data_IF_885257792834
#
_entry.id   IF_885257792834
#
_cell.length_a   1.000
_cell.length_b   1.000
_cell.length_c   1.000
_cell.angle_alpha   90.00
_cell.angle_beta   90.00
_cell.angle_gamma   90.00
#
_symmetry.space_group_name_H-M   'P 1'
#
loop_
_entity.id
_entity.type
_entity.pdbx_description
1 polymer ?
#
# COMPACT_ATOMS: atom_id res chain seq x y z
N UNK A 1 -24.68 -57.25 10.66
CA UNK A 1 -24.80 -55.85 11.05
C UNK A 1 -23.46 -54.76 9.66
N UNK A 2 -23.29 -55.54 9.19
CA UNK A 2 -21.86 -54.79 8.37
C UNK A 2 -22.68 -54.36 6.85
N UNK A 3 -23.11 -54.70 6.48
CA UNK A 3 -24.56 -54.63 5.36
C UNK A 3 -25.02 -54.05 4.95
N UNK A 4 -25.72 -54.25 5.84
CA UNK A 4 -26.91 -52.62 6.62
C UNK A 4 -26.59 -51.42 6.58
N UNK A 5 -25.27 -51.18 7.05
CA UNK A 5 -24.76 -49.86 6.80
C UNK A 5 -23.86 -49.92 5.69
N UNK A 6 -23.44 -50.44 4.99
CA UNK A 6 -22.85 -50.42 3.46
C UNK A 6 -23.92 -49.93 2.80
N UNK A 7 -24.75 -50.85 2.24
CA UNK A 7 -25.96 -50.40 1.73
C UNK A 7 -26.61 -48.67 2.30
N UNK A 8 -26.73 -48.51 3.37
CA UNK A 8 -27.23 -46.92 3.63
C UNK A 8 -26.21 -46.00 3.13
N UNK A 9 -24.83 -46.17 3.16
CA UNK A 9 -24.07 -45.41 2.82
C UNK A 9 -23.82 -45.59 1.09
N UNK A 10 -24.36 -46.41 0.42
CA UNK A 10 -24.46 -46.11 -1.16
C UNK A 10 -25.70 -45.86 -1.54
N UNK A 11 -26.74 -46.01 -0.74
CA UNK A 11 -28.09 -45.42 -0.61
C UNK A 11 -27.69 -43.66 -0.38
N UNK A 12 -27.03 -43.11 0.47
CA UNK A 12 -26.30 -41.39 0.72
C UNK A 12 -25.61 -40.92 -0.60
N UNK A 13 -25.05 -41.94 -0.85
CA UNK A 13 -24.25 -41.49 -2.21
C UNK A 13 -24.98 -41.52 -3.37
N UNK A 14 -25.61 -42.36 -3.80
CA UNK A 14 -26.74 -42.46 -4.78
C UNK A 14 -27.69 -40.97 -4.51
N UNK A 15 -28.20 -40.60 -3.36
CA UNK A 15 -28.97 -39.65 -3.01
C UNK A 15 -28.10 -38.51 -3.23
N UNK A 16 -26.78 -38.45 -2.97
CA UNK A 16 -26.10 -37.02 -2.85
C UNK A 16 -25.60 -36.66 -4.36
N UNK A 17 -25.20 -37.88 -5.43
CA UNK A 17 -25.34 -38.00 -6.95
C UNK A 17 -26.27 -37.45 -7.68
N UNK A 18 -27.74 -38.13 -7.38
CA UNK A 18 -28.98 -37.48 -7.65
C UNK A 18 -29.56 -35.94 -7.37
N UNK A 19 -29.15 -35.66 -6.48
CA UNK A 19 -29.19 -34.00 -6.01
C UNK A 19 -28.51 -33.05 -6.24
N UNK A 20 -27.31 -33.51 -6.37
CA UNK A 20 -26.11 -32.89 -7.44
C UNK A 20 -26.53 -32.95 -9.22
N UNK A 21 -27.02 -33.85 -9.69
CA UNK A 21 -27.81 -34.32 -11.02
C UNK A 21 -28.80 -33.11 -10.94
N UNK A 22 -29.87 -33.08 -9.82
CA UNK A 22 -30.90 -32.24 -9.99
C UNK A 22 -31.02 -30.75 -9.29
N UNK A 23 -29.46 -30.55 -8.74
CA UNK A 23 -29.72 -29.01 -8.74
C UNK A 23 -28.73 -28.54 -9.95
N UNK A 24 -27.99 -29.57 -10.85
CA UNK A 24 -27.74 -29.05 -11.98
C UNK A 24 -28.78 -29.06 -13.28
N UNK A 25 -29.92 -28.20 -13.49
CA UNK A 25 -30.08 -27.57 -14.50
C UNK A 25 -29.36 -26.29 -15.14
N UNK A 26 -28.15 -27.38 -15.61
CA UNK A 26 -27.31 -26.60 -15.95
C UNK A 26 -27.64 -25.77 -17.11
N UNK A 27 -27.80 -24.50 -17.03
CA UNK A 27 -28.07 -23.34 -18.07
C UNK A 27 -26.84 -23.64 -19.64
N UNK A 28 -27.56 -24.32 -20.49
CA UNK A 28 -26.80 -24.80 -21.37
C UNK A 28 -26.13 -23.50 -22.68
N UNK A 29 -25.06 -23.43 -21.93
CA UNK A 29 -24.33 -22.41 -22.74
C UNK A 29 -24.57 -21.76 -23.86
N UNK A 30 -25.76 -20.93 -24.26
CA UNK A 30 -26.17 -20.47 -25.67
C UNK A 30 -24.80 -20.63 -26.73
N UNK A 31 -23.60 -20.14 -26.38
CA UNK A 31 -22.26 -19.93 -27.08
C UNK A 31 -20.98 -20.39 -26.38
N UNK A 32 -20.59 -21.06 -26.50
CA UNK A 32 -18.79 -21.15 -26.26
C UNK A 32 -18.69 -20.06 -26.16
N UNK A 33 -18.17 -18.80 -26.55
CA UNK A 33 -17.48 -17.73 -26.86
C UNK A 33 -18.64 -17.05 -27.34
N UNK A 34 -18.71 -16.13 -26.89
CA UNK A 34 -20.22 -15.18 -27.13
C UNK A 34 -19.09 -14.37 -28.32
N UNK A 35 -20.42 -14.02 -29.63
CA UNK A 35 -19.65 -13.46 -31.03
C UNK A 35 -19.32 -12.41 -31.00
N UNK A 36 -19.86 -11.22 -30.25
CA UNK A 36 -19.23 -10.29 -29.65
C UNK A 36 -17.44 -9.90 -29.31
N UNK A 37 -17.19 -11.16 -28.02
CA UNK A 37 -15.88 -11.75 -28.00
C UNK A 37 -14.74 -12.15 -28.68
N UNK A 38 -15.68 -12.74 -29.97
CA UNK A 38 -15.24 -13.81 -30.81
C UNK A 38 -14.26 -12.42 -31.59
N UNK A 39 -14.70 -11.43 -32.00
CA UNK A 39 -13.72 -9.74 -32.57
C UNK A 39 -12.86 -8.70 -31.74
N UNK A 40 -12.32 -9.75 -31.12
CA UNK A 40 -11.33 -9.26 -29.90
C UNK A 40 -10.39 -8.80 -30.67
N UNK A 41 -9.24 -9.14 -31.89
CA UNK A 41 -8.67 -8.78 -32.52
C UNK A 41 -9.04 -7.76 -33.43
N UNK A 42 -10.28 -7.71 -33.49
CA UNK A 42 -10.42 -6.21 -34.84
C UNK A 42 -11.40 -5.49 -34.05
N UNK A 43 -11.13 -5.38 -32.60
CA UNK A 43 -12.08 -4.14 -31.86
C UNK A 43 -12.22 -4.29 -30.70
N UNK A 44 -11.29 -5.17 -29.99
CA UNK A 44 -10.78 -5.03 -28.93
C UNK A 44 -10.05 -3.64 -28.50
N UNK A 45 -9.40 -3.10 -27.66
CA UNK A 45 -8.56 -2.19 -26.99
C UNK A 45 -7.53 -2.31 -27.29
N UNK A 46 -6.94 -3.45 -27.13
CA UNK A 46 -5.39 -4.34 -27.14
C UNK A 46 -4.75 -4.03 -28.18
N UNK A 47 -6.07 -4.37 -29.40
CA UNK A 47 -5.44 -4.72 -30.68
C UNK A 47 -5.45 -2.92 -31.36
N UNK A 48 -6.25 -2.52 -30.98
CA UNK A 48 -5.99 -1.12 -31.51
C UNK A 48 -5.69 0.24 -30.46
N UNK A 49 -6.53 0.08 -29.87
CA UNK A 49 -5.88 1.87 -28.90
C UNK A 49 -4.61 1.35 -28.30
N UNK A 50 -4.14 0.28 -27.67
CA UNK A 50 -2.76 0.43 -27.36
C UNK A 50 -1.91 0.74 -28.10
N UNK A 51 -2.43 0.09 -29.27
CA UNK A 51 -1.02 -0.05 -30.34
C UNK A 51 -0.75 1.83 -30.87
N UNK A 52 -2.44 2.31 -31.07
CA UNK A 52 -2.31 4.21 -30.68
C UNK A 52 -1.60 4.62 -30.05
N UNK A 53 -1.71 4.34 -28.19
CA UNK A 53 -1.16 4.98 -27.29
C UNK A 53 0.52 5.12 -27.06
N UNK A 54 0.94 4.04 -27.92
CA UNK A 54 2.41 3.63 -27.55
C UNK A 54 3.07 4.95 -28.56
N UNK A 55 2.33 5.71 -29.64
CA UNK A 55 2.75 6.52 -30.17
C UNK A 55 2.44 7.70 -29.79
N UNK A 56 1.61 7.76 -28.38
CA UNK A 56 1.55 9.03 -28.07
C UNK A 56 1.60 8.69 -26.41
N UNK A 57 3.40 8.96 -26.23
CA UNK A 57 3.55 8.99 -24.65
C UNK A 57 2.69 9.45 -23.57
N UNK A 58 1.98 10.85 -23.45
CA UNK A 58 1.59 11.33 -22.84
C UNK A 58 0.06 10.63 -22.53
N UNK A 59 -0.86 10.40 -23.92
CA UNK A 59 -1.91 9.46 -23.26
C UNK A 59 -1.60 8.18 -23.10
N UNK A 60 -0.56 7.61 -23.17
CA UNK A 60 -0.04 6.48 -22.98
C UNK A 60 0.31 5.98 -21.03
N UNK A 61 0.30 7.67 -21.03
CA UNK A 61 0.77 7.92 -19.76
C UNK A 61 -0.44 8.03 -18.44
N UNK A 62 -1.26 8.50 -19.01
CA UNK A 62 -2.58 9.13 -18.98
C UNK A 62 -3.28 7.92 -18.65
N UNK A 63 -2.83 6.53 -19.34
CA UNK A 63 -3.70 5.62 -19.33
C UNK A 63 -3.19 4.43 -18.33
N UNK A 64 -1.87 3.94 -18.40
CA UNK A 64 -1.23 3.11 -17.80
C UNK A 64 -0.86 3.70 -16.51
N UNK A 65 -0.44 5.13 -16.78
CA UNK A 65 0.54 5.95 -15.50
C UNK A 65 1.97 5.03 -15.09
N UNK A 66 2.54 4.75 -16.31
CA UNK A 66 3.81 4.87 -16.73
C UNK A 66 4.20 5.06 -18.33
N UNK A 67 5.27 4.75 -18.56
CA UNK A 67 5.74 5.49 -20.04
C UNK A 67 6.07 3.88 -20.52
N UNK A 68 5.66 3.37 -21.83
CA UNK A 68 5.57 2.49 -22.69
C UNK A 68 7.21 1.49 -22.37
N UNK A 69 8.23 2.36 -21.97
CA UNK A 69 9.34 1.37 -21.86
C UNK A 69 9.27 0.91 -20.05
N UNK A 70 8.81 1.67 -19.79
CA UNK A 70 8.35 0.84 -17.78
C UNK A 70 7.33 -0.03 -18.29
N UNK A 71 5.96 0.18 -19.22
CA UNK A 71 5.44 -0.88 -19.28
C UNK A 71 5.63 -2.43 -19.91
N UNK A 72 6.97 -2.22 -20.72
CA UNK A 72 7.43 -3.26 -21.30
C UNK A 72 8.98 -3.87 -20.34
N UNK A 73 9.56 -3.39 -19.75
CA UNK A 73 10.14 -3.74 -18.67
C UNK A 73 9.04 -4.47 -18.16
N UNK A 74 8.04 -3.91 -17.09
CA UNK A 74 7.73 -4.80 -16.63
C UNK A 74 7.07 -6.06 -16.58
N UNK A 75 6.50 -6.03 -18.00
CA UNK A 75 5.95 -7.00 -18.59
C UNK A 75 6.64 -8.47 -18.80
N UNK A 76 8.21 -7.66 -19.26
CA UNK A 76 9.61 -8.44 -19.48
C UNK A 76 9.71 -9.42 -18.09
N UNK A 77 9.49 -9.17 -16.94
CA UNK A 77 9.84 -9.42 -16.01
C UNK A 77 8.69 -10.36 -15.13
N UNK A 78 7.35 -9.95 -15.54
CA UNK A 78 6.26 -10.81 -15.18
C UNK A 78 5.39 -12.10 -16.20
N UNK A 79 6.15 -11.55 -17.67
CA UNK A 79 5.37 -12.76 -18.38
C UNK A 79 5.72 -14.28 -18.44
N UNK A 80 7.04 -14.42 -17.96
CA UNK A 80 7.32 -16.01 -17.44
C UNK A 80 6.16 -16.85 -16.09
N UNK A 81 5.32 -15.95 -15.67
CA UNK A 81 4.61 -15.89 -14.66
C UNK A 81 2.73 -15.98 -15.39
N UNK A 82 2.76 -15.20 -16.05
CA UNK A 82 1.97 -15.13 -16.75
C UNK A 82 0.95 -15.74 -17.94
N UNK A 83 2.34 -16.41 -18.54
CA UNK A 83 1.99 -16.97 -19.76
C UNK A 83 1.54 -18.28 -19.20
N UNK A 84 0.26 -18.67 -20.85
CA UNK A 84 -0.44 -20.02 -20.66
C UNK A 84 -0.19 -20.45 -21.95
N UNK A 85 -0.16 -21.59 -21.72
CA UNK A 85 -0.23 -22.83 -22.69
C UNK A 85 -1.34 -22.61 -23.97
N UNK A 86 -1.37 -22.69 -25.16
CA UNK A 86 -2.28 -22.48 -26.01
C UNK A 86 -2.92 -24.30 -25.84
N UNK A 87 -4.35 -24.27 -26.14
CA UNK A 87 -4.54 -25.74 -25.92
C UNK A 87 -5.72 -25.95 -27.39
N UNK A 88 -5.92 -27.16 -27.44
CA UNK A 88 -6.74 -27.54 -28.61
C UNK A 88 -8.00 -26.75 -28.58
N UNK A 89 -8.74 -26.46 -27.25
CA UNK A 89 -9.83 -25.60 -27.31
C UNK A 89 -9.78 -24.03 -27.72
N UNK A 90 -8.70 -23.32 -26.79
CA UNK A 90 -8.53 -22.05 -26.85
C UNK A 90 -7.12 -21.60 -27.32
N UNK A 91 -6.95 -20.64 -27.83
CA UNK A 91 -5.99 -19.83 -27.79
C UNK A 91 -5.58 -18.47 -26.58
N UNK A 92 -4.91 -19.28 -25.61
CA UNK A 92 -4.14 -18.31 -24.42
C UNK A 92 -4.11 -16.61 -24.62
N UNK A 93 -4.50 -16.03 -23.28
CA UNK A 93 -4.50 -14.66 -23.60
C UNK A 93 -3.31 -14.52 -23.73
N UNK A 94 -2.55 -13.31 -24.65
CA UNK A 94 -1.52 -12.93 -24.68
C UNK A 94 -0.55 -12.36 -22.84
N UNK A 95 0.50 -12.14 -22.92
CA UNK A 95 0.75 -11.75 -21.67
C UNK A 95 0.83 -10.10 -21.61
N UNK A 96 1.18 -9.41 -22.87
CA UNK A 96 0.64 -8.33 -22.58
C UNK A 96 -0.65 -7.47 -22.70
N UNK A 97 -1.66 -8.66 -23.37
CA UNK A 97 -3.13 -7.97 -22.95
C UNK A 97 -3.52 -8.34 -21.68
N UNK A 98 -2.92 -9.23 -20.73
CA UNK A 98 -3.27 -9.67 -19.16
C UNK A 98 -2.88 -8.52 -18.56
N UNK A 99 -1.91 -7.92 -18.84
CA UNK A 99 -0.63 -6.59 -18.22
C UNK A 99 -1.77 -5.28 -18.40
N UNK A 100 -2.29 -4.98 -19.72
CA UNK A 100 -2.95 -3.64 -19.99
C UNK A 100 -4.50 -3.80 -19.90
N UNK A 101 -4.66 -4.70 -18.81
CA UNK A 101 -5.76 -4.96 -18.60
C UNK A 101 -6.18 -4.80 -17.34
N UNK A 102 -5.07 -5.44 -16.47
CA UNK A 102 -5.09 -5.53 -15.24
C UNK A 102 -4.81 -3.57 -14.83
N UNK A 103 -3.68 -3.42 -15.42
CA UNK A 103 -3.43 -2.04 -14.98
C UNK A 103 -4.20 -0.88 -15.48
N UNK A 104 -5.01 -1.13 -16.79
CA UNK A 104 -6.30 -0.08 -16.70
C UNK A 104 -7.19 -0.55 -15.66
N UNK A 105 -8.09 -1.46 -15.16
CA UNK A 105 -8.34 -1.47 -13.93
C UNK A 105 -7.82 -1.40 -12.92
N UNK A 106 -6.97 -1.10 -12.74
CA UNK A 106 -5.88 -0.86 -11.13
C UNK A 106 -6.26 0.93 -11.51
N UNK A 107 -6.04 1.69 -12.64
CA UNK A 107 -5.83 3.13 -13.01
C UNK A 107 -7.29 3.81 -12.77
N UNK A 108 -7.85 2.98 -13.00
CA UNK A 108 -9.62 3.84 -13.83
C UNK A 108 -10.68 3.41 -12.45
N UNK A 109 -10.14 2.05 -11.87
CA UNK A 109 -11.24 1.31 -10.88
C UNK A 109 -12.67 0.90 -11.33
N UNK A 110 -12.35 0.75 -12.92
CA UNK A 110 -13.70 -0.08 -13.76
C UNK A 110 -13.77 -1.47 -13.01
N UNK A 111 -15.58 -1.60 -13.31
CA UNK A 111 -15.40 -2.64 -13.18
C UNK A 111 -15.05 -4.30 -13.61
N UNK A 112 -15.04 -5.12 -13.41
CA UNK A 112 -14.56 -6.13 -14.42
C UNK A 112 -15.79 -6.27 -15.61
N UNK A 113 -16.85 -5.93 -15.31
CA UNK A 113 -17.75 -5.77 -16.37
C UNK A 113 -17.43 -5.14 -17.38
N UNK A 114 -16.86 -3.57 -17.40
CA UNK A 114 -16.62 -2.57 -18.25
C UNK A 114 -15.11 -3.12 -18.89
N UNK A 115 -14.13 -3.67 -17.87
CA UNK A 115 -13.12 -4.48 -18.84
C UNK A 115 -13.15 -5.35 -19.46
N UNK A 116 -14.23 -5.93 -18.99
CA UNK A 116 -14.46 -7.39 -20.28
C UNK A 116 -15.06 -6.88 -21.41
N UNK A 117 -15.82 -5.93 -21.05
CA UNK A 117 -16.83 -5.17 -22.73
C UNK A 117 -15.32 -5.08 -23.17
N UNK A 118 -14.58 -3.57 -22.76
CA UNK A 118 -13.62 -2.91 -23.85
C UNK A 118 -12.71 -3.76 -24.42
N UNK A 119 -12.07 -4.60 -23.30
CA UNK A 119 -11.17 -6.00 -23.95
C UNK A 119 -11.85 -6.94 -24.79
N UNK A 120 -13.25 -6.93 -24.86
CA UNK A 120 -13.89 -8.01 -25.61
C UNK A 120 -13.25 -9.51 -25.26
N UNK A 121 -13.58 -9.63 -23.70
CA UNK A 121 -13.53 -10.99 -22.77
C UNK A 121 -14.56 -11.09 -21.74
N UNK A 122 -14.56 -12.67 -21.82
CA UNK A 122 -15.75 -13.12 -20.82
C UNK A 122 -15.15 -12.51 -19.68
N UNK A 123 -16.15 -11.97 -18.53
CA UNK A 123 -16.25 -11.82 -17.44
C UNK A 123 -15.07 -12.36 -16.75
N UNK A 124 -15.75 -13.64 -16.39
CA UNK A 124 -14.51 -14.75 -15.64
C UNK A 124 -13.37 -14.75 -16.22
N UNK A 125 -12.91 -14.82 -17.61
CA UNK A 125 -11.73 -14.87 -17.91
C UNK A 125 -11.15 -13.80 -17.49
N UNK A 126 -11.48 -12.14 -17.30
CA UNK A 126 -11.37 -11.00 -17.45
C UNK A 126 -10.83 -11.19 -15.61
N UNK A 127 -11.80 -11.51 -15.33
CA UNK A 127 -11.60 -11.73 -13.59
C UNK A 127 -10.08 -12.62 -12.72
N UNK A 128 -9.86 -13.49 -13.60
CA UNK A 128 -8.90 -14.79 -13.83
C UNK A 128 -7.68 -14.02 -14.08
N UNK A 129 -7.06 -13.49 -15.52
CA UNK A 129 -6.08 -12.83 -16.05
C UNK A 129 -5.72 -11.52 -14.87
N UNK A 130 -6.83 -10.53 -14.57
CA UNK A 130 -6.62 -9.61 -12.80
C UNK A 130 -5.42 -10.85 -12.33
N UNK A 131 -6.42 -11.16 -11.66
CA UNK A 131 -5.99 -12.24 -10.30
C UNK A 131 -4.45 -12.85 -10.40
N UNK A 132 -4.28 -13.44 -11.95
CA UNK A 132 -3.01 -14.13 -11.79
C UNK A 132 -1.72 -12.57 -11.99
N UNK A 133 -2.22 -11.75 -12.99
CA UNK A 133 -1.43 -11.12 -12.79
C UNK A 133 -1.12 -10.39 -12.04
N UNK A 134 -1.77 -9.80 -10.75
CA UNK A 134 -2.05 -9.36 -9.06
C UNK A 134 -0.81 -10.32 -8.74
N UNK A 135 -1.12 -11.58 -8.97
CA UNK A 135 -0.03 -12.95 -7.88
C UNK A 135 1.30 -12.73 -8.42
N UNK A 136 1.37 -12.72 -9.93
CA UNK A 136 2.92 -12.77 -10.41
C UNK A 136 3.48 -11.48 -9.92
N UNK A 137 3.16 -10.17 -10.22
CA UNK A 137 3.69 -8.54 -9.53
C UNK A 137 4.30 -9.05 -8.47
N UNK A 138 3.22 -9.43 -7.26
CA UNK A 138 3.67 -9.32 -6.42
C UNK A 138 4.71 -10.60 -6.05
N UNK A 139 4.66 -11.81 -6.44
CA UNK A 139 5.86 -12.82 -6.70
C UNK A 139 7.12 -12.24 -7.02
N UNK A 140 7.36 -11.18 -8.15
CA UNK A 140 8.55 -10.90 -8.85
C UNK A 140 8.88 -9.65 -8.47
N UNK A 141 7.62 -8.83 -8.08
CA UNK A 141 8.36 -7.43 -7.49
C UNK A 141 8.71 -7.16 -6.00
N UNK A 142 7.87 -7.83 -5.20
CA UNK A 142 7.99 -8.00 -4.24
C UNK A 142 9.51 -7.84 -3.46
N UNK A 143 10.39 -9.21 -4.21
CA UNK A 143 11.30 -9.24 -3.27
C UNK A 143 13.19 -8.55 -4.18
N UNK A 144 12.29 -7.65 -5.20
CA UNK A 144 13.04 -7.14 -6.02
C UNK A 144 13.00 -5.33 -5.30
N UNK A 145 11.85 -4.41 -5.30
CA UNK A 145 11.02 -3.36 -4.67
C UNK A 145 10.61 -2.85 -3.83
N UNK A 146 10.09 -4.75 -3.05
CA UNK A 146 9.59 -4.15 -1.25
C UNK A 146 10.73 -4.88 -0.90
N UNK A 147 11.62 -4.52 -0.70
CA UNK A 147 12.32 -5.42 0.08
C UNK A 147 12.92 -4.65 1.82
N UNK A 148 12.81 -4.85 2.61
CA UNK A 148 13.30 -4.48 3.92
C UNK A 148 14.48 -4.40 3.98
N UNK A 149 14.92 -3.38 4.44
CA UNK A 149 16.61 -3.19 5.17
C UNK A 149 17.20 -3.71 5.83
N UNK A 150 18.54 -4.84 5.18
CA UNK A 150 18.79 -5.98 5.45
C UNK A 150 19.66 -6.22 6.61
N UNK A 151 20.19 -4.81 7.14
CA UNK A 151 21.62 -4.38 8.06
C UNK A 151 21.38 -3.06 8.03
N UNK A 152 22.15 -2.94 9.31
CA UNK A 152 22.38 -1.59 9.22
C UNK A 152 22.87 -0.73 8.55
N UNK A 153 23.96 -0.76 7.47
CA UNK A 153 24.45 0.09 6.20
C UNK A 153 22.82 0.13 5.35
N UNK A 154 22.09 -0.42 5.33
CA UNK A 154 21.09 -0.51 4.54
C UNK A 154 19.90 0.58 5.22
N UNK A 155 20.00 0.16 6.67
CA UNK A 155 19.09 1.29 7.25
C UNK A 155 19.73 2.99 7.77
N UNK A 156 21.00 3.01 7.56
CA UNK A 156 21.76 3.84 7.42
C UNK A 156 21.10 5.29 6.21
N UNK A 157 21.31 4.44 5.05
CA UNK A 157 20.79 5.34 4.10
C UNK A 157 19.04 5.55 4.22
N UNK A 158 18.33 5.30 4.70
CA UNK A 158 16.82 5.70 5.16
C UNK A 158 17.27 6.78 6.02
N UNK A 159 17.96 6.93 7.17
CA UNK A 159 18.72 7.52 7.82
C UNK A 159 18.78 9.07 7.51
N UNK A 160 20.11 8.57 6.90
CA UNK A 160 20.15 9.79 6.11
C UNK A 160 19.46 10.46 4.87
N UNK A 161 17.93 9.63 4.24
CA UNK A 161 17.16 10.23 3.65
C UNK A 161 16.65 10.88 4.63
N UNK A 162 16.47 11.31 5.53
CA UNK A 162 15.23 11.94 6.34
C UNK A 162 15.83 12.88 6.89
N UNK A 163 17.28 13.45 7.04
CA UNK A 163 18.03 14.06 7.20
C UNK A 163 17.07 15.58 5.97
N UNK A 164 16.77 15.47 5.26
CA UNK A 164 15.79 16.56 4.41
C UNK A 164 14.65 16.69 4.66
N UNK A 165 13.90 15.73 5.85
CA UNK A 165 13.14 16.17 6.58
C UNK A 165 13.41 16.86 7.93
N UNK A 166 14.60 16.92 8.37
CA UNK A 166 14.64 17.55 9.71
C UNK A 166 14.51 16.28 10.83
N UNK A 167 14.66 15.18 10.65
CA UNK A 167 14.36 14.11 11.60
C UNK A 167 15.60 13.15 11.48
N UNK A 168 16.60 13.48 12.41
CA UNK A 168 17.65 12.46 12.23
C UNK A 168 17.36 11.26 13.28
N UNK A 169 18.07 10.46 12.83
CA UNK A 169 17.87 9.10 13.34
C UNK A 169 16.88 8.70 13.27
N UNK A 170 15.90 8.77 12.00
CA UNK A 170 14.58 8.06 11.40
C UNK A 170 14.48 7.18 10.63
N UNK A 171 14.20 5.58 10.95
CA UNK A 171 14.35 4.43 10.46
C UNK A 171 13.24 4.60 9.17
N UNK A 172 12.24 5.64 9.70
CA UNK A 172 11.20 5.74 8.65
C UNK A 172 9.88 6.01 9.15
N UNK A 173 8.77 6.77 8.34
CA UNK A 173 7.56 6.87 8.40
C UNK A 173 6.45 5.96 8.78
N UNK A 174 5.77 5.62 9.48
CA UNK A 174 4.46 4.85 9.98
C UNK A 174 3.15 4.71 9.87
N UNK A 175 2.20 4.63 9.14
CA UNK A 175 1.15 4.80 8.88
C UNK A 175 -0.13 3.98 8.48
N UNK A 176 -1.18 3.95 8.89
CA UNK A 176 -2.29 2.92 8.62
C UNK A 176 -3.14 3.73 6.69
N UNK A 177 -3.83 2.73 6.23
CA UNK A 177 -4.41 3.49 5.40
C UNK A 177 -6.27 2.28 5.25
N UNK A 178 -6.78 2.86 5.30
CA UNK A 178 -8.03 1.84 5.25
C UNK A 178 -8.50 1.97 3.78
N UNK A 179 -8.89 0.57 3.52
CA UNK A 179 -8.95 0.60 1.78
C UNK A 179 -10.23 -0.10 2.06
N UNK A 180 -11.16 0.65 1.37
CA UNK A 180 -12.64 0.26 1.28
C UNK A 180 -13.21 -0.53 0.39
N UNK A 181 -13.88 -1.38 1.31
CA UNK A 181 -14.49 -2.83 0.19
C UNK A 181 -15.93 -2.91 0.75
N UNK A 182 -16.51 -3.43 -0.15
CA UNK A 182 -17.56 -4.36 0.29
C UNK A 182 -17.88 -4.98 1.53
N UNK A 183 -18.91 -4.84 2.21
CA UNK A 183 -19.16 -5.66 2.97
C UNK A 183 -19.08 -7.21 2.95
N UNK A 184 -18.07 -7.83 3.69
CA UNK A 184 -17.80 -9.43 3.47
C UNK A 184 -19.92 -10.00 4.17
N UNK A 185 -20.01 -11.25 3.71
CA UNK A 185 -21.57 -11.69 4.38
C UNK A 185 -21.04 -12.12 5.17
N UNK A 186 -21.74 -11.94 5.97
CA UNK A 186 -21.66 -12.22 8.13
C UNK A 186 -20.67 -11.89 8.70
N UNK A 187 -20.43 -11.14 8.15
CA UNK A 187 -19.32 -10.28 8.93
C UNK A 187 -19.51 -9.19 9.79
N UNK A 188 -20.49 -8.55 11.05
CA UNK A 188 -20.92 -8.03 11.67
C UNK A 188 -20.48 -6.63 11.70
N UNK A 189 -19.42 -6.28 12.59
CA UNK A 189 -18.75 -5.00 12.46
C UNK A 189 -17.52 -4.99 12.38
N UNK A 190 -17.01 -6.33 12.11
CA UNK A 190 -15.54 -6.84 11.99
C UNK A 190 -14.65 -6.03 11.09
N UNK A 191 -15.32 -5.36 10.00
CA UNK A 191 -14.64 -4.35 8.82
C UNK A 191 -15.37 -3.09 9.31
N UNK A 192 -15.75 -2.49 10.12
CA UNK A 192 -16.24 -1.30 10.29
C UNK A 192 -15.65 -0.11 10.92
N UNK A 193 -14.83 0.52 10.00
CA UNK A 193 -13.83 1.74 10.69
C UNK A 193 -14.72 2.56 11.23
N UNK A 194 -13.91 3.57 12.14
CA UNK A 194 -14.21 4.76 12.54
C UNK A 194 -15.14 5.82 11.22
N UNK A 195 -14.60 5.78 10.27
CA UNK A 195 -15.13 6.28 9.13
C UNK A 195 -16.44 6.09 8.95
N UNK A 196 -17.15 5.12 9.51
CA UNK A 196 -18.36 3.83 9.06
C UNK A 196 -18.76 3.53 7.53
N UNK A 197 -17.22 2.95 7.36
CA UNK A 197 -16.65 2.01 6.19
C UNK A 197 -16.59 0.69 6.44
N UNK A 198 -16.68 -0.05 5.81
CA UNK A 198 -16.26 -1.56 5.76
C UNK A 198 -14.89 -1.72 5.14
N UNK A 199 -13.41 -1.76 5.71
CA UNK A 199 -12.50 -1.96 5.33
C UNK A 199 -11.95 -2.38 5.47
N UNK A 200 -10.55 -3.19 4.71
CA UNK A 200 -8.89 -3.72 5.21
C UNK A 200 -8.13 -2.28 5.22
N UNK A 201 -7.25 -2.85 6.41
CA UNK A 201 -6.07 -1.64 6.90
C UNK A 201 -4.58 -2.22 6.17
N UNK A 202 -4.26 -1.28 5.08
CA UNK A 202 -2.77 -1.33 4.76
C UNK A 202 -1.67 -0.60 5.98
N UNK A 203 -1.31 -1.18 6.51
CA UNK A 203 0.19 -0.78 7.41
C UNK A 203 1.00 -0.77 6.55
N UNK A 204 1.72 0.43 6.83
CA UNK A 204 3.34 1.01 5.90
C UNK A 204 4.31 1.28 6.80
N UNK A 205 5.46 1.29 6.25
CA UNK A 205 6.85 1.93 6.73
C UNK A 205 7.30 2.44 6.10
N UNK A 206 7.50 3.91 5.93
CA UNK A 206 8.00 4.39 4.23
C UNK A 206 9.55 4.87 4.70
N UNK A 207 10.08 5.22 3.25
CA UNK A 207 11.35 5.94 3.61
C UNK A 207 10.99 7.72 3.19
N UNK A 208 12.31 8.27 3.40
CA UNK A 208 11.91 9.22 3.18
C UNK A 208 12.38 9.85 1.86
N UNK A 209 12.24 8.83 0.38
CA UNK A 209 11.69 8.87 -0.50
C UNK A 209 9.96 8.59 -1.32
N UNK A 210 9.24 8.39 -0.24
CA UNK A 210 7.83 7.88 -0.14
C UNK A 210 7.98 6.61 -0.85
N UNK A 211 8.98 5.59 -0.88
CA UNK A 211 9.35 4.38 -0.81
C UNK A 211 8.67 3.20 0.07
N UNK A 212 7.99 2.12 0.07
CA UNK A 212 7.36 1.28 0.65
C UNK A 212 8.74 0.45 1.22
N UNK A 213 8.93 0.53 2.79
CA UNK A 213 10.08 -0.76 3.06
C UNK A 213 9.41 -1.91 3.48
N UNK A 214 8.11 -1.78 3.63
CA UNK A 214 7.34 -2.62 4.63
C UNK A 214 5.78 -2.38 4.99
N UNK A 215 5.37 -3.62 4.15
CA UNK A 215 3.84 -3.46 4.66
C UNK A 215 3.25 -4.53 4.97
N UNK A 216 2.12 -4.28 5.99
CA UNK A 216 1.10 -5.67 6.26
C UNK A 216 -0.60 -5.05 5.90
N UNK A 217 -1.04 -5.97 5.17
CA UNK A 217 -1.74 -5.85 4.44
C UNK A 217 -3.01 -7.27 4.68
N UNK A 218 -4.35 -6.27 4.98
CA UNK A 218 -5.55 -7.02 4.82
C UNK A 218 -6.01 -7.32 6.87
N UNK A 219 -5.74 -6.57 7.60
CA UNK A 219 -6.07 -6.80 8.80
C UNK A 219 -7.69 -5.85 9.13
N UNK A 220 -9.02 -6.30 9.51
CA UNK A 220 -10.06 -5.66 9.45
C UNK A 220 -9.53 -4.10 10.01
N UNK A 221 -11.10 -3.23 9.42
CA UNK A 221 -10.58 -1.75 9.57
C UNK A 221 -11.69 -1.79 10.85
N UNK A 222 -11.16 -2.64 12.03
CA UNK A 222 -12.06 -1.98 13.40
C UNK A 222 -10.54 -2.03 13.89
N UNK A 223 -9.39 -2.71 13.27
CA UNK A 223 -8.08 -2.82 14.32
C UNK A 223 -7.53 -1.78 14.49
N UNK A 224 -6.48 -1.07 14.98
CA UNK A 224 -5.91 0.47 15.52
C UNK A 224 -4.53 -0.02 14.73
N UNK A 225 -3.73 1.33 14.12
CA UNK A 225 -2.55 1.20 12.99
C UNK A 225 -1.40 0.41 14.25
N UNK A 226 -1.68 1.25 15.72
CA UNK A 226 -0.62 0.38 17.14
C UNK A 226 -0.96 -1.08 17.40
N UNK A 227 -2.33 -1.69 16.87
CA UNK A 227 -2.51 -2.89 17.51
C UNK A 227 -1.73 -3.98 16.44
N UNK A 228 -2.32 -3.69 15.07
CA UNK A 228 -1.89 -4.17 13.83
C UNK A 228 -0.07 -4.48 13.87
N UNK A 229 0.46 -2.86 14.21
CA UNK A 229 2.07 -2.83 14.40
C UNK A 229 2.15 -3.81 15.10
N UNK A 230 2.03 -4.24 16.58
CA UNK A 230 2.09 -5.01 17.73
C UNK A 230 2.16 -6.62 17.26
N UNK A 231 1.32 -7.23 16.37
CA UNK A 231 0.86 -8.36 16.16
C UNK A 231 1.64 -8.43 14.49
N UNK A 232 1.96 -7.45 14.10
CA UNK A 232 2.70 -7.47 12.75
C UNK A 232 4.11 -8.42 12.54
N UNK A 233 4.69 -9.20 11.88
CA UNK A 233 5.94 -10.03 11.91
C UNK A 233 6.82 -9.11 12.18
N UNK A 234 7.20 -7.67 11.66
CA UNK A 234 7.90 -7.07 11.66
C UNK A 234 8.28 -6.04 13.10
N UNK A 235 6.90 -5.46 13.81
CA UNK A 235 6.84 -5.44 15.14
C UNK A 235 7.34 -6.49 16.12
N UNK A 236 6.54 -7.24 15.84
CA UNK A 236 7.45 -8.83 16.70
C UNK A 236 9.10 -8.92 16.67
N UNK A 237 9.38 -8.81 15.51
CA UNK A 237 10.35 -8.50 15.49
C UNK A 237 11.30 -7.99 15.78
N UNK A 238 10.79 -6.96 16.01
CA UNK A 238 11.56 -5.37 15.80
C UNK A 238 11.60 -5.53 17.44
N UNK A 239 10.28 -6.15 18.35
CA UNK A 239 10.09 -5.93 20.16
C UNK A 239 11.20 -6.91 21.05
N UNK A 240 11.75 -8.36 19.81
CA UNK A 240 12.11 -9.30 20.22
C UNK A 240 13.66 -8.95 19.86
N UNK A 241 13.92 -7.79 19.42
CA UNK A 241 15.93 -7.83 19.04
C UNK A 241 16.10 -8.11 17.62
N UNK A 242 15.06 -8.95 17.16
CA UNK A 242 15.33 -9.20 16.01
C UNK A 242 15.55 -8.95 14.33
N UNK A 243 15.46 -7.86 14.31
CA UNK A 243 16.04 -6.74 13.75
C UNK A 243 17.40 -5.93 13.94
N UNK A 244 18.29 -5.95 12.75
CA UNK A 244 19.71 -5.84 12.70
C UNK A 244 19.62 -4.24 12.75
N UNK A 245 18.71 -3.34 13.53
CA UNK A 245 19.14 -2.15 13.47
C UNK A 245 20.43 -1.39 13.46
N UNK A 246 21.30 -0.15 13.01
CA UNK A 246 21.55 0.73 12.94
C UNK A 246 22.07 0.74 15.63
N UNK A 247 23.76 0.72 15.36
CA UNK A 247 23.90 0.56 17.02
C UNK A 247 23.64 2.38 17.04
N UNK A 248 22.90 2.21 18.50
CA UNK A 248 22.90 3.97 19.04
C UNK A 248 24.24 4.92 18.88
N UNK A 249 23.71 5.91 18.14
CA UNK A 249 24.77 6.71 17.70
C UNK A 249 24.54 8.06 18.45
N UNK A 250 25.32 9.33 18.01
CA UNK A 250 25.16 10.79 19.13
C UNK A 250 24.21 11.30 17.86
N UNK A 251 23.62 12.07 18.24
CA UNK A 251 22.82 12.92 17.68
C UNK A 251 23.72 13.95 16.38
N UNK A 252 23.51 14.10 15.49
CA UNK A 252 24.17 15.50 14.62
C UNK A 252 24.33 16.55 15.09
N UNK A 253 25.61 17.31 15.58
CA UNK A 253 26.66 18.22 16.17
C UNK A 253 26.44 18.30 17.50
N UNK A 254 25.76 17.13 18.58
CA UNK A 254 26.21 17.33 19.72
C UNK A 254 27.50 16.90 20.90
N UNK A 255 27.65 17.31 21.59
CA UNK A 255 29.00 16.69 22.48
C UNK A 255 28.31 16.31 23.55
N UNK A 256 27.25 15.58 23.48
CA UNK A 256 26.60 15.01 24.37
C UNK A 256 27.43 13.34 24.79
N UNK A 257 27.26 12.88 25.22
CA UNK A 257 28.67 11.37 26.06
C UNK A 257 27.25 10.00 25.68
N UNK A 258 25.86 9.98 25.63
CA UNK A 258 25.24 9.04 25.90
C UNK A 258 24.48 9.39 24.39
N UNK A 259 24.00 7.75 23.69
CA UNK A 259 24.09 7.85 22.51
C UNK A 259 22.56 7.63 22.47
N UNK A 260 21.65 8.14 21.65
CA UNK A 260 20.56 7.95 21.01
C UNK A 260 19.99 6.91 20.17
N UNK A 261 19.15 6.11 20.33
CA UNK A 261 18.78 4.99 19.52
C UNK A 261 18.29 5.75 18.31
N UNK A 262 18.19 4.79 17.29
CA UNK A 262 16.81 5.05 15.81
C UNK A 262 15.96 4.54 16.08
N UNK A 263 15.15 5.55 15.57
CA UNK A 263 13.24 5.29 15.95
C UNK A 263 12.37 5.50 14.56
N UNK A 264 11.29 4.58 14.44
CA UNK A 264 10.21 5.09 13.65
C UNK A 264 9.59 5.96 14.03
N UNK A 265 8.74 6.80 13.36
CA UNK A 265 7.67 7.90 13.73
C UNK A 265 6.66 7.61 13.58
N UNK A 266 5.61 7.81 13.80
CA UNK A 266 4.16 7.26 13.74
C UNK A 266 3.30 8.45 14.49
N UNK A 267 1.97 8.19 14.43
CA UNK A 267 0.88 8.54 15.04
C UNK A 267 0.60 8.31 16.45
N UNK A 268 -0.59 8.99 16.94
CA UNK A 268 -0.98 8.97 18.02
C UNK A 268 -1.16 7.64 18.31
N UNK A 269 -2.06 7.18 18.12
CA UNK A 269 -2.91 5.83 17.60
C UNK A 269 -1.27 4.29 17.71
N UNK A 270 -0.26 4.97 17.66
CA UNK A 270 0.56 4.03 17.67
C UNK A 270 1.25 4.00 19.26
N UNK A 271 1.80 2.96 19.79
CA UNK A 271 2.19 3.02 21.05
C UNK A 271 3.50 3.94 21.12
N UNK A 272 3.98 4.63 22.49
CA UNK A 272 5.39 5.46 22.79
C UNK A 272 6.25 4.00 23.39
N UNK A 273 7.39 4.02 22.55
CA UNK A 273 8.69 2.84 22.48
C UNK A 273 9.71 3.55 22.58
N UNK A 274 10.57 2.87 22.96
CA UNK A 274 12.46 3.35 22.75
C UNK A 274 12.55 3.56 21.16
N UNK A 275 12.29 2.70 20.65
CA UNK A 275 12.39 2.59 18.45
C UNK A 275 11.00 3.05 18.41
N UNK A 276 10.78 4.16 18.76
CA UNK A 276 9.55 4.44 18.08
C UNK A 276 8.52 5.57 18.90
N UNK A 277 9.00 6.82 17.90
CA UNK A 277 8.45 8.08 18.26
C UNK A 277 6.79 8.24 17.88
N UNK A 278 6.41 9.03 19.40
CA UNK A 278 4.96 9.51 18.81
C UNK A 278 4.63 11.06 19.34
N UNK A 279 3.98 12.05 18.88
CA UNK A 279 3.69 13.24 18.90
C UNK A 279 3.34 13.42 20.51
N UNK A 280 3.65 14.14 21.16
CA UNK A 280 3.30 15.24 22.76
C UNK A 280 1.76 15.09 22.56
N UNK A 281 0.63 14.97 23.22
CA UNK A 281 -0.59 14.75 23.32
C UNK A 281 -1.05 16.53 23.37
N UNK A 282 -2.14 16.67 22.47
CA UNK A 282 -2.33 18.42 22.40
C UNK A 282 -3.01 18.41 23.38
N UNK A 283 -3.53 18.12 24.96
CA UNK A 283 -3.94 18.68 26.25
C UNK A 283 -2.35 18.89 26.68
N UNK A 284 -1.41 18.57 26.35
CA UNK A 284 -0.44 18.58 27.15
C UNK A 284 0.96 19.21 26.94
N UNK A 285 0.62 20.34 25.45
CA UNK A 285 1.42 21.09 24.35
C UNK A 285 1.17 22.41 25.43
N UNK A 286 2.30 22.77 26.25
CA UNK A 286 2.05 24.38 27.28
C UNK A 286 3.39 24.83 26.73
N UNK A 287 4.31 23.98 26.37
CA UNK A 287 6.16 24.14 25.78
C UNK A 287 6.57 24.53 24.04
N UNK A 288 6.97 25.34 24.04
CA UNK A 288 7.41 25.51 22.54
C UNK A 288 8.32 24.28 22.22
N UNK A 289 9.15 23.84 23.15
CA UNK A 289 10.06 22.71 23.10
C UNK A 289 9.14 21.33 21.85
N UNK A 290 7.97 21.71 22.60
CA UNK A 290 6.96 20.04 22.81
C UNK A 290 6.47 20.42 21.13
N UNK A 291 5.87 21.87 21.09
CA UNK A 291 4.94 22.12 19.79
C UNK A 291 6.27 22.15 18.47
N UNK A 292 7.52 22.63 18.88
CA UNK A 292 9.13 22.40 17.49
C UNK A 292 9.12 20.50 17.70
N UNK A 293 9.18 19.72 18.79
CA UNK A 293 9.00 18.29 18.49
C UNK A 293 8.17 18.11 17.90
N UNK A 294 6.91 18.09 18.22
CA UNK A 294 5.65 17.50 17.49
C UNK A 294 5.44 18.43 15.91
N UNK A 295 6.02 19.44 15.26
CA UNK A 295 6.49 20.12 14.14
C UNK A 295 7.33 19.04 13.78
N UNK A 296 8.39 18.82 13.88
CA UNK A 296 9.73 17.96 13.31
C UNK A 296 9.11 16.49 13.23
N UNK A 297 8.47 15.93 14.56
CA UNK A 297 7.83 14.70 13.76
C UNK A 297 7.13 14.57 12.78
N UNK A 298 5.72 15.38 12.86
CA UNK A 298 5.03 15.59 11.63
C UNK A 298 5.24 15.67 10.52
N UNK A 299 6.88 16.38 10.00
CA UNK A 299 7.05 16.55 8.86
C UNK A 299 7.59 15.01 8.23
N UNK A 300 8.52 14.37 9.05
CA UNK A 300 8.75 13.29 8.87
C UNK A 300 7.60 12.43 8.79
N UNK A 301 6.42 12.31 9.60
CA UNK A 301 5.29 11.85 9.47
C UNK A 301 4.76 11.80 8.04
N UNK A 302 4.57 13.39 7.27
CA UNK A 302 4.35 13.50 5.95
C UNK A 302 4.48 12.66 4.90
N UNK A 303 5.76 11.69 4.97
CA UNK A 303 6.43 11.35 4.16
C UNK A 303 5.41 9.90 3.86
N UNK A 304 4.98 9.08 4.81
CA UNK A 304 3.96 8.00 4.82
C UNK A 304 2.53 8.63 4.21
N UNK A 305 2.06 9.41 4.41
CA UNK A 305 0.85 10.32 3.92
C UNK A 305 1.11 10.18 2.59
N UNK A 306 2.04 11.41 1.85
CA UNK A 306 2.15 11.45 0.61
C UNK A 306 2.43 10.61 -0.05
N UNK A 307 2.99 9.30 0.32
CA UNK A 307 3.20 7.60 -0.39
C UNK A 307 1.53 6.98 -0.79
N UNK A 308 1.00 7.05 0.03
CA UNK A 308 -0.30 6.87 0.42
C UNK A 308 -1.32 8.04 -0.95
N UNK A 309 -0.82 8.95 -1.04
CA UNK A 309 -1.87 9.89 -1.25
C UNK A 309 -1.26 9.97 -3.46
N UNK A 310 -0.36 9.82 -3.15
CA UNK A 310 0.32 9.78 -4.59
C UNK A 310 0.13 8.32 -5.19
N UNK A 311 0.01 6.58 -4.41
CA UNK A 311 -0.21 5.63 -4.49
C UNK A 311 -1.90 6.21 -4.73
N UNK A 312 -2.95 6.39 -4.31
CA UNK A 312 -4.61 6.54 -4.59
C UNK A 312 -4.99 7.31 -5.45
N UNK A 313 -4.24 8.11 -5.55
CA UNK A 313 -4.22 9.76 -7.00
C UNK A 313 -3.76 8.49 -8.42
N UNK A 314 -2.80 7.83 -8.01
CA UNK A 314 -2.34 6.96 -9.49
C UNK A 314 -2.97 5.94 -9.97
N UNK A 315 -3.43 5.44 -8.48
CA UNK A 315 -4.22 4.24 -8.78
C UNK A 315 -5.58 4.02 -8.39
N UNK A 316 -6.54 4.58 -8.85
CA UNK A 316 -7.82 5.43 -8.90
C UNK A 316 -9.08 4.55 -7.93
N UNK A 317 -8.24 2.89 -8.87
CA UNK A 317 -9.13 1.75 -7.37
C UNK A 317 -9.27 1.86 -5.93
N UNK A 318 -8.30 2.66 -5.63
CA UNK A 318 -8.25 2.99 -3.87
C UNK A 318 -9.11 3.93 -3.87
N UNK A 319 -9.62 5.10 -4.52
CA UNK A 319 -10.46 5.95 -4.41
C UNK A 319 -11.90 5.46 -4.35
N UNK A 320 -12.29 4.49 -4.35
CA UNK A 320 -13.48 3.44 -4.48
C UNK A 320 -13.57 2.24 -3.54
N UNK A 321 -15.15 1.85 -3.43
CA UNK A 321 -15.42 0.76 -3.20
C UNK A 321 -14.68 -0.02 -3.24
N UNK A 322 -14.32 -0.88 -3.18
CA UNK A 322 -13.89 -2.33 -3.94
C UNK A 322 -14.47 -3.35 -3.42
N UNK A 323 -15.99 -3.67 -4.59
CA UNK A 323 -16.43 -5.02 -4.65
C UNK A 323 -15.89 -6.17 -4.82
N UNK A 324 -15.46 -6.62 -4.00
CA UNK A 324 -14.23 -7.98 -4.12
C UNK A 324 -14.38 -8.81 -2.79
N UNK A 325 -14.33 -10.28 -2.86
CA UNK A 325 -13.64 -10.88 -1.11
C UNK A 325 -12.32 -9.76 -0.72
N UNK A 326 -12.52 -9.79 0.62
CA UNK A 326 -11.07 -9.72 1.36
C UNK A 326 -9.57 -9.74 0.81
N UNK A 327 -9.78 -11.39 0.12
CA UNK A 327 -8.55 -11.81 -0.20
C UNK A 327 -8.12 -11.54 -1.37
N UNK A 328 -9.09 -10.95 -2.74
CA UNK A 328 -8.92 -10.79 -3.50
C UNK A 328 -8.44 -8.70 -3.07
N UNK A 329 -8.87 -8.12 -2.88
CA UNK A 329 -8.50 -6.69 -1.95
C UNK A 329 -7.60 -6.70 -1.35
N UNK A 330 -7.17 -7.92 -0.85
CA UNK A 330 -5.51 -7.71 -0.12
C UNK A 330 -4.59 -8.08 -1.55
N UNK A 331 -4.56 -8.61 -2.72
CA UNK A 331 -3.87 -8.89 -3.74
C UNK A 331 -4.16 -7.46 -4.77
N UNK A 332 -4.95 -6.67 -4.86
CA UNK A 332 -4.72 -5.81 -5.65
C UNK A 332 -3.94 -4.52 -4.64
N UNK A 333 -4.01 -4.61 -3.27
CA UNK A 333 -3.16 -3.94 -2.46
C UNK A 333 -1.64 -4.04 -2.84
N UNK A 334 -1.77 -5.31 -2.42
CA UNK A 334 0.05 -6.12 -2.86
C UNK A 334 0.39 -5.75 -4.10
N UNK A 335 -0.47 -5.58 -5.00
CA UNK A 335 0.27 -5.26 -6.74
C UNK A 335 0.49 -3.50 -6.49
N UNK A 336 -0.40 -2.98 -6.04
CA UNK A 336 -0.47 -1.40 -5.94
C UNK A 336 0.72 -0.90 -5.18
N UNK A 337 1.20 -1.75 -3.93
CA UNK A 337 2.33 -1.39 -3.24
C UNK A 337 3.82 -1.88 -3.87
N UNK A 338 3.73 -2.98 -4.82
CA UNK A 338 4.59 -3.16 -5.44
C UNK A 338 5.03 -2.49 -6.91
N UNK A 339 3.65 -2.05 -7.74
CA UNK A 339 4.18 -0.91 -8.81
C UNK A 339 4.90 0.51 -7.89
N UNK A 340 3.74 0.63 -6.90
CA UNK A 340 4.28 1.74 -6.62
C UNK A 340 5.61 2.10 -6.11
N UNK A 341 6.70 1.31 -5.52
CA UNK A 341 7.84 1.07 -5.56
C UNK A 341 8.47 0.70 -6.77
N UNK A 342 8.00 -0.07 -7.95
CA UNK A 342 8.66 -0.20 -9.26
C UNK A 342 8.92 1.35 -9.95
N UNK A 343 7.93 1.78 -9.99
CA UNK A 343 7.73 3.41 -10.55
C UNK A 343 8.60 4.26 -9.85
N UNK A 344 8.95 4.14 -8.68
CA UNK A 344 9.68 5.11 -8.02
C UNK A 344 11.18 4.79 -7.96
N UNK A 345 11.73 3.54 -7.59
CA UNK A 345 12.75 3.44 -8.39
C UNK A 345 13.27 3.00 -9.80
N UNK A 346 12.40 2.74 -10.45
CA UNK A 346 12.94 2.93 -12.04
C UNK A 346 12.83 4.53 -12.86
N UNK A 347 12.91 5.34 -11.88
CA UNK A 347 12.58 6.94 -11.60
C UNK A 347 11.92 7.33 -12.99
N UNK A 348 10.93 6.75 -13.39
CA UNK A 348 9.82 7.15 -14.00
C UNK A 348 9.44 8.54 -13.38
N UNK A 349 10.00 9.86 -13.86
CA UNK A 349 9.67 11.34 -13.39
C UNK A 349 8.52 11.55 -13.74
N UNK A 350 7.53 10.91 -14.32
CA UNK A 350 6.52 11.24 -14.50
C UNK A 350 4.99 10.65 -13.41
N UNK A 351 5.71 9.52 -12.50
CA UNK A 351 4.89 9.57 -11.41
C UNK A 351 4.97 10.25 -10.23
N UNK A 352 6.04 10.27 -10.03
CA UNK A 352 5.64 11.83 -9.01
C UNK A 352 6.71 12.97 -9.66
N UNK A 353 5.75 14.05 -10.75
CA UNK A 353 6.28 14.85 -11.13
C UNK A 353 6.44 15.99 -9.96
N UNK A 354 7.62 16.91 -10.31
CA UNK A 354 7.78 18.46 -9.16
C UNK A 354 6.39 18.86 -8.74
N UNK A 355 6.70 19.10 -7.62
CA UNK A 355 5.33 19.40 -7.13
C UNK A 355 4.22 18.52 -6.83
N UNK A 356 4.10 17.23 -7.39
CA UNK A 356 3.08 16.53 -7.01
C UNK A 356 3.04 16.45 -5.35
N UNK A 357 4.32 15.93 -4.79
CA UNK A 357 4.15 15.51 -3.58
C UNK A 357 4.64 16.80 -2.84
N UNK A 358 4.46 16.34 -1.49
CA UNK A 358 4.31 17.42 -0.55
C UNK A 358 6.32 17.92 -0.23
N UNK A 359 6.62 19.13 -0.46
CA UNK A 359 7.97 19.28 -0.81
C UNK A 359 8.57 20.36 0.63
N UNK A 360 9.54 20.30 1.26
CA UNK A 360 9.93 21.29 2.70
C UNK A 360 10.29 22.00 1.38
N UNK A 361 10.37 23.30 1.92
CA UNK A 361 10.77 24.46 1.61
C UNK A 361 11.97 25.31 2.61
N UNK A 362 12.85 25.84 2.15
CA UNK A 362 13.98 26.38 2.76
C UNK A 362 13.30 27.61 3.78
N UNK A 363 12.30 27.85 4.05
CA UNK A 363 11.41 28.92 4.94
C UNK A 363 11.08 27.50 5.97
N UNK A 364 10.89 26.40 5.75
CA UNK A 364 10.50 25.37 7.02
C UNK A 364 9.49 25.27 6.21
N UNK A 365 8.28 25.86 5.74
CA UNK A 365 7.19 25.13 5.59
C UNK A 365 6.89 24.51 4.37
N UNK A 366 5.79 23.58 4.42
CA UNK A 366 5.98 22.47 3.65
C UNK A 366 5.28 23.21 2.58
N UNK A 367 5.46 23.25 1.67
CA UNK A 367 4.50 23.40 0.14
C UNK A 367 3.53 22.05 0.02
N UNK A 368 2.31 22.12 -0.11
CA UNK A 368 1.54 20.90 0.15
C UNK A 368 1.73 20.42 -1.59
N UNK A 369 1.69 19.24 -1.87
CA UNK A 369 1.83 18.08 -2.52
C UNK A 369 0.09 18.48 -3.48
N UNK A 370 0.55 18.87 -5.03
CA UNK A 370 -1.21 18.37 -5.76
C UNK A 370 -1.92 17.23 -5.36
N UNK A 371 -1.37 15.98 -4.98
CA UNK A 371 -2.18 14.82 -4.18
C UNK A 371 -3.15 15.76 -3.62
N UNK A 372 -3.27 16.58 -2.40
CA UNK A 372 -3.81 16.71 -1.57
C UNK A 372 -4.78 17.90 -1.79
N UNK A 373 -5.16 18.40 -2.91
CA UNK A 373 -6.20 19.63 -3.82
C UNK A 373 -6.72 18.41 -3.81
N UNK A 374 -6.66 17.35 -4.76
CA UNK A 374 -7.81 16.44 -4.84
C UNK A 374 -7.90 15.41 -4.32
N UNK A 375 -7.29 15.25 -2.87
CA UNK A 375 -8.26 14.68 -1.83
C UNK A 375 -8.81 15.06 -0.68
N UNK A 376 -10.13 15.70 -1.07
CA UNK A 376 -10.72 16.26 0.22
C UNK A 376 -11.27 15.06 1.20
N UNK A 377 -10.73 15.24 2.45
CA UNK A 377 -10.86 14.00 2.97
C UNK A 377 -9.94 13.14 3.82
N UNK A 378 -8.85 13.86 4.66
CA UNK A 378 -8.57 12.56 5.50
C UNK A 378 -7.86 13.55 6.77
N UNK A 379 -8.57 13.69 7.47
CA UNK A 379 -8.15 14.27 8.92
C UNK A 379 -8.73 12.71 9.61
N UNK A 380 -8.02 12.31 10.39
CA UNK A 380 -7.67 10.93 11.73
C UNK A 380 -7.69 11.96 13.00
N UNK A 381 -8.66 11.70 13.52
CA UNK A 381 -8.33 11.90 15.09
C UNK A 381 -9.54 11.48 15.77
N UNK A 382 -8.82 10.08 16.96
CA UNK A 382 -9.70 9.86 17.82
C UNK A 382 -9.16 9.35 19.19
N UNK A 383 -8.92 8.82 20.12
CA UNK A 383 -8.70 8.89 21.29
C UNK A 383 -8.45 7.28 21.12
N UNK A 384 -7.14 7.05 21.78
CA UNK A 384 -6.34 5.58 22.26
C UNK A 384 -5.99 5.19 23.07
N UNK A 385 -5.83 4.22 24.41
CA UNK A 385 -5.49 3.88 24.99
C UNK A 385 -4.15 4.30 24.98
N UNK A 386 -3.26 4.35 26.28
CA UNK A 386 -2.38 5.22 26.11
C UNK A 386 -1.40 4.43 27.21
N UNK A 387 -0.32 3.30 26.76
CA UNK A 387 0.83 2.83 27.31
C UNK A 387 1.59 3.49 26.68
N UNK A 388 2.07 4.25 28.04
CA UNK A 388 3.68 4.68 27.86
C UNK A 388 4.80 4.03 28.47
N UNK A 389 6.10 3.64 27.67
CA UNK A 389 7.14 2.84 28.43
C UNK A 389 7.82 4.07 28.52
N UNK A 390 8.04 3.92 30.00
CA UNK A 390 9.33 5.29 30.79
C UNK A 390 10.41 4.96 29.51
N UNK A 391 10.91 4.08 29.14
CA UNK A 391 12.29 4.23 28.42
C UNK A 391 11.72 5.55 27.22
N UNK A 392 10.35 5.08 26.23
CA UNK A 392 10.46 5.98 25.21
C UNK A 392 9.46 7.39 25.57
N UNK A 393 9.40 7.61 26.42
CA UNK A 393 9.41 9.15 27.26
C UNK A 393 10.75 9.35 27.41
N UNK A 394 11.53 8.84 27.83
CA UNK A 394 13.18 9.43 28.30
C UNK A 394 13.78 9.94 26.38
N UNK A 395 13.60 8.44 25.36
CA UNK A 395 14.13 8.68 24.30
C UNK A 395 12.91 10.35 23.44
N UNK A 396 11.65 10.11 23.58
CA UNK A 396 10.76 11.98 23.17
C UNK A 396 11.69 12.89 23.57
N UNK A 397 12.00 12.66 25.14
CA UNK A 397 12.66 14.09 25.65
C UNK A 397 13.91 14.43 25.41
N UNK A 398 14.36 13.65 24.98
CA UNK A 398 15.77 14.07 24.60
C UNK A 398 15.80 14.10 23.25
N UNK A 399 15.08 13.97 22.25
CA UNK A 399 14.67 14.51 20.76
C UNK A 399 14.50 16.04 20.90
N UNK A 400 13.41 16.38 21.89
CA UNK A 400 12.79 17.38 21.89
C UNK A 400 13.52 18.21 22.36
N UNK A 401 14.37 18.04 23.69
CA UNK A 401 15.88 19.06 23.86
C UNK A 401 16.78 19.27 23.01
N UNK A 402 16.99 18.08 22.10
CA UNK A 402 17.85 18.34 21.05
C UNK A 402 17.81 19.61 19.89
N UNK A 403 16.34 18.88 19.38
CA UNK A 403 15.32 20.18 18.47
C UNK A 403 15.42 21.61 18.58
N UNK A 404 15.50 21.78 20.86
CA UNK A 404 15.40 23.11 21.01
C UNK A 404 17.00 23.55 21.25
N UNK A 405 18.20 22.52 21.14
CA UNK A 405 19.23 23.02 21.18
C UNK A 405 19.83 23.82 20.37
N UNK A 406 21.30 23.93 20.72
CA UNK A 406 21.69 24.62 19.47
C UNK A 406 21.73 23.65 18.51
N UNK A 407 22.24 22.74 19.08
CA UNK A 407 23.19 21.81 17.47
C UNK A 407 21.92 20.84 17.03
N UNK A 408 21.03 21.03 17.17
CA UNK A 408 19.57 20.30 16.69
C UNK A 408 18.49 21.04 15.96
N UNK A 409 18.53 22.96 16.54
CA UNK A 409 17.51 23.53 16.59
C UNK A 409 17.41 24.33 14.90
N UNK A 410 16.52 24.42 13.97
CA UNK A 410 16.39 24.86 12.64
C UNK A 410 16.04 26.31 12.36
N UNK A 411 16.64 27.34 11.38
CA UNK A 411 16.32 28.95 11.71
C UNK A 411 15.22 29.29 11.63
N UNK A 412 14.32 28.33 10.79
CA UNK A 412 12.36 28.83 10.59
C UNK A 412 11.74 28.21 11.85
N UNK A 413 11.98 27.22 12.45
CA UNK A 413 10.97 26.11 13.56
C UNK A 413 10.26 26.75 14.53
N UNK A 414 10.48 27.97 14.63
CA UNK A 414 10.03 28.83 15.73
C UNK A 414 8.47 29.74 15.40
N UNK A 415 9.14 29.99 14.01
CA UNK A 415 8.34 30.78 13.41
C UNK A 415 7.28 29.91 12.50
N UNK A 416 7.21 28.64 12.30
CA UNK A 416 6.66 27.59 11.39
C UNK A 416 5.36 26.71 12.39
N UNK A 417 6.11 27.19 13.82
CA UNK A 417 5.12 26.61 15.18
C UNK A 417 4.08 27.86 15.58
N UNK A 418 4.78 28.80 15.49
CA UNK A 418 3.96 29.86 15.77
C UNK A 418 2.74 30.59 14.95
N UNK A 419 2.68 30.17 13.67
CA UNK A 419 1.75 30.15 12.68
C UNK A 419 0.65 29.12 12.55
N UNK A 420 0.43 28.26 13.35
CA UNK A 420 -0.64 27.20 13.75
C UNK A 420 -0.89 28.07 15.22
#
# INVERSE_FOLDING_TARGET
MADRKRLLLLKKKLLLIKKRQSTTIGYRRRYWVHPINRKRESFGVFAHLINELRNDELRFRKYFRMTPENFDHLLSLIQPYITKKHTNMRKALEPGLKLALTLHHLAEGASHAAIAAHYRLGRSSTSQAIYDTLNALWVVLQPIYLKPPSGPGEWMKVVHGFEKWNFPHCLGSVDGKHITIQKPGNAGSTFFNYKQRESIVLLAVCDADYKFLLVDIGQPGSCSDGGIWEFSQFGRALENGKVNLPVPSMLPGTQETLPMPYVFVGDEAFPLKKYFMRPYPGRSINSQEKKVFNYRLSRARRVVENAFGIMSQRWRILLKMMCASQAKAVKVVQGLCVLHNFLRIVGDPTYVPPGYADTPREDGVIQEGFWRAEASGVQGATNFNRSNNLDGVIVRNRFCNYFSSRDGSVPWQLDAVNRR
#
